data_IF_151636687485
#
_entry.id   IF_151636687485
#
_cell.length_a   1.000
_cell.length_b   1.000
_cell.length_c   1.000
_cell.angle_alpha   90.00
_cell.angle_beta   90.00
_cell.angle_gamma   90.00
#
_symmetry.space_group_name_H-M   'P 1'
#
loop_
_entity.id
_entity.type
_entity.pdbx_description
1 polymer ?
#
# COMPACT_ATOMS: atom_id res chain seq x y z
N UNK A 1 22.16 13.86 40.01
CA UNK A 1 21.58 12.15 38.94
C UNK A 1 20.24 12.61 37.61
N UNK A 2 20.76 12.42 36.81
CA UNK A 2 19.35 12.98 35.68
C UNK A 2 17.97 11.71 35.82
N UNK A 3 17.33 12.24 36.03
CA UNK A 3 16.00 12.02 35.41
C UNK A 3 15.43 11.53 34.45
N UNK A 4 15.38 10.37 33.75
CA UNK A 4 15.34 9.79 32.38
C UNK A 4 14.33 10.22 32.19
N UNK A 5 13.97 10.93 30.96
CA UNK A 5 12.70 11.42 30.81
C UNK A 5 12.25 10.06 29.50
N UNK A 6 10.78 9.39 30.04
CA UNK A 6 10.33 8.76 29.20
C UNK A 6 9.54 9.32 28.14
N UNK A 7 10.22 9.35 27.30
CA UNK A 7 9.19 9.83 26.00
C UNK A 7 8.83 8.34 25.89
N UNK A 8 7.12 8.55 26.23
CA UNK A 8 6.27 7.99 25.84
C UNK A 8 5.88 8.30 24.08
N UNK A 9 6.69 7.51 23.35
CA UNK A 9 5.87 7.11 21.96
C UNK A 9 4.66 6.89 21.97
N UNK A 10 3.90 7.34 21.72
CA UNK A 10 2.56 7.69 21.24
C UNK A 10 2.43 7.29 20.05
N UNK A 11 2.35 6.01 19.50
CA UNK A 11 2.19 5.10 18.43
C UNK A 11 0.73 5.87 18.16
N UNK A 12 0.41 6.46 17.46
CA UNK A 12 -0.22 6.69 16.93
C UNK A 12 -0.93 5.82 15.57
N UNK A 13 -1.24 4.40 15.91
CA UNK A 13 -1.97 3.56 15.29
C UNK A 13 -3.38 4.03 15.06
N UNK A 14 -3.64 5.21 14.09
CA UNK A 14 -5.03 4.75 13.24
C UNK A 14 -5.05 3.64 12.73
N UNK A 15 -6.10 2.76 13.71
CA UNK A 15 -6.31 1.71 13.25
C UNK A 15 -6.84 1.19 11.74
N UNK A 16 -5.67 0.46 10.85
CA UNK A 16 -6.46 0.66 9.48
C UNK A 16 -7.27 -0.51 9.30
N UNK A 17 -8.44 0.12 8.44
CA UNK A 17 -9.29 -0.53 8.41
C UNK A 17 -9.23 -1.06 7.10
N UNK A 18 -9.62 -2.42 6.78
CA UNK A 18 -9.40 -3.50 5.96
C UNK A 18 -10.71 -3.24 4.69
N UNK A 19 -11.82 -2.42 5.14
CA UNK A 19 -12.20 -1.46 3.90
C UNK A 19 -12.01 -0.43 3.59
N UNK A 20 -10.95 0.68 4.28
CA UNK A 20 -10.80 1.36 3.98
C UNK A 20 -9.44 1.17 2.89
N UNK A 21 -8.73 0.43 3.06
CA UNK A 21 -7.76 -0.31 2.58
C UNK A 21 -8.24 -0.99 1.19
N UNK A 22 -8.91 -1.17 1.10
CA UNK A 22 -9.93 -2.62 -0.03
C UNK A 22 -10.67 -0.91 -1.30
N UNK A 23 -10.91 -0.25 -0.62
CA UNK A 23 -11.76 0.89 -1.49
C UNK A 23 -10.68 1.88 -1.85
N UNK A 24 -9.59 2.02 -1.77
CA UNK A 24 -8.42 2.94 -1.53
C UNK A 24 -7.64 2.10 -2.93
N UNK A 25 -7.34 0.65 -2.86
CA UNK A 25 -6.77 0.38 -3.92
C UNK A 25 -7.83 -0.01 -5.15
N UNK A 26 -9.38 0.11 -4.99
CA UNK A 26 -9.61 0.05 -6.14
C UNK A 26 -10.47 1.25 -6.90
N UNK A 27 -10.28 2.46 -5.73
CA UNK A 27 -10.41 3.73 -6.51
C UNK A 27 -9.10 3.76 -7.22
N UNK A 28 -7.24 3.37 -6.55
CA UNK A 28 -6.05 3.44 -7.75
C UNK A 28 -6.33 2.88 -9.02
N UNK A 29 -6.94 1.35 -8.72
CA UNK A 29 -6.94 0.80 -9.81
C UNK A 29 -7.86 1.57 -10.64
N UNK A 30 -9.04 2.05 -10.83
CA UNK A 30 -10.04 2.54 -11.74
C UNK A 30 -8.79 3.74 -12.40
N UNK A 31 -8.87 4.56 -11.46
CA UNK A 31 -7.47 5.96 -11.62
C UNK A 31 -6.71 5.82 -12.83
N UNK A 32 -6.05 4.73 -12.34
CA UNK A 32 -4.68 3.94 -13.42
C UNK A 32 -4.99 3.60 -14.58
N UNK A 33 -6.25 2.42 -14.49
CA UNK A 33 -6.71 1.67 -15.86
C UNK A 33 -7.49 2.92 -16.86
N UNK A 34 -8.10 3.90 -16.17
CA UNK A 34 -9.43 4.87 -16.83
C UNK A 34 -8.10 6.12 -17.65
N UNK A 35 -6.88 6.11 -16.67
CA UNK A 35 -6.15 7.26 -16.65
C UNK A 35 -6.84 8.56 -16.57
N UNK A 36 -7.75 9.20 -15.25
CA UNK A 36 -8.57 9.92 -15.46
C UNK A 36 -8.74 10.34 -13.85
N UNK A 37 -8.99 11.74 -13.47
CA UNK A 37 -8.99 12.02 -12.38
C UNK A 37 -7.28 13.20 -11.86
N UNK A 38 -7.99 13.20 -10.67
CA UNK A 38 -6.60 13.78 -10.52
C UNK A 38 -4.97 13.60 -10.20
N UNK A 39 -4.13 14.00 -10.90
CA UNK A 39 -2.65 13.40 -10.64
C UNK A 39 -2.09 13.30 -9.49
N UNK A 40 -2.12 13.86 -8.81
CA UNK A 40 -1.37 14.35 -7.55
C UNK A 40 -2.29 13.42 -6.43
N UNK A 41 -3.36 13.78 -6.79
CA UNK A 41 -4.22 13.11 -5.50
C UNK A 41 -4.18 11.74 -5.92
N UNK A 42 -3.91 11.35 -7.17
CA UNK A 42 -3.62 9.78 -7.40
C UNK A 42 -1.77 9.21 -7.07
N UNK A 43 -0.55 10.07 -6.68
CA UNK A 43 0.02 10.00 -6.55
C UNK A 43 0.48 9.89 -4.68
N UNK A 44 -0.56 11.11 -4.43
CA UNK A 44 -0.68 11.04 -2.75
C UNK A 44 -1.54 9.41 -2.00
N UNK A 45 -2.21 9.32 -2.99
CA UNK A 45 -3.43 7.68 -2.80
C UNK A 45 -2.18 6.72 -2.83
N UNK A 46 -1.50 6.59 -3.58
CA UNK A 46 -0.64 5.66 -4.24
C UNK A 46 0.64 5.27 -3.02
N UNK A 47 0.76 6.75 -2.54
CA UNK A 47 1.73 6.73 -1.60
C UNK A 47 1.38 6.56 -0.22
N UNK A 48 0.07 6.81 0.07
CA UNK A 48 -0.89 6.49 1.43
C UNK A 48 -1.53 4.94 1.24
N UNK A 49 -1.22 4.26 0.14
CA UNK A 49 -1.91 3.07 -0.10
C UNK A 49 -0.49 2.06 0.12
N UNK A 50 0.89 2.52 0.03
CA UNK A 50 2.25 2.01 0.40
C UNK A 50 2.35 2.10 2.03
N UNK A 51 2.22 3.23 2.26
CA UNK A 51 2.22 3.29 3.96
C UNK A 51 1.16 1.83 4.28
N UNK A 52 -0.02 2.45 4.22
CA UNK A 52 -0.72 1.09 4.82
C UNK A 52 -0.15 -0.63 4.72
N UNK A 53 0.45 -0.72 3.76
CA UNK A 53 1.37 -2.03 2.94
C UNK A 53 2.43 -2.27 4.21
N UNK A 54 3.10 -1.20 4.53
CA UNK A 54 4.23 -1.30 5.33
C UNK A 54 3.36 -1.33 6.58
N UNK A 55 2.50 -0.71 7.29
CA UNK A 55 1.56 -0.98 8.49
C UNK A 55 1.47 -2.42 8.59
N UNK A 56 1.09 -3.07 7.72
CA UNK A 56 0.13 -4.28 7.53
C UNK A 56 1.58 -5.28 7.40
N UNK A 57 2.67 -5.07 6.80
CA UNK A 57 3.93 -5.98 6.88
C UNK A 57 4.00 -5.84 8.36
N UNK A 58 4.30 -4.86 9.38
CA UNK A 58 4.87 -4.70 10.73
C UNK A 58 3.33 -5.56 11.42
N UNK A 59 2.34 -5.30 11.36
CA UNK A 59 1.51 -6.33 11.70
C UNK A 59 1.38 -7.79 12.21
N UNK A 60 1.26 -8.05 10.96
CA UNK A 60 2.13 -9.78 10.67
C UNK A 60 2.89 -10.28 10.68
N UNK A 61 4.20 -9.56 10.74
CA UNK A 61 5.43 -9.65 11.57
C UNK A 61 5.50 -9.90 13.10
N UNK A 62 4.41 -9.04 13.55
CA UNK A 62 4.36 -8.78 15.30
C UNK A 62 3.39 -10.02 16.02
N UNK A 63 2.58 -10.47 14.76
CA UNK A 63 2.15 -12.00 15.00
C UNK A 63 0.43 -10.78 15.38
N UNK A 64 -0.24 -9.77 14.98
CA UNK A 64 -1.30 -9.38 15.46
C UNK A 64 -2.39 -9.74 14.37
N UNK A 65 -3.58 -9.95 15.31
CA UNK A 65 -4.62 -10.50 14.21
C UNK A 65 -5.25 -9.72 13.56
N UNK A 66 -4.79 -8.71 13.99
CA UNK A 66 -5.63 -7.33 12.79
C UNK A 66 -4.84 -7.20 11.80
N UNK A 67 -3.45 -7.64 11.50
CA UNK A 67 -2.50 -7.81 10.93
C UNK A 67 -3.08 -8.89 9.41
N UNK A 68 -3.43 -9.78 10.30
CA UNK A 68 -3.58 -11.28 9.71
C UNK A 68 -4.99 -11.15 8.86
N UNK A 69 -6.03 -10.50 9.93
CA UNK A 69 -7.62 -9.62 9.01
C UNK A 69 -7.13 -9.04 8.15
N UNK A 70 -6.58 -8.26 7.74
CA UNK A 70 -6.29 -7.27 6.68
C UNK A 70 -5.48 -8.19 5.15
N UNK A 71 -4.68 -9.13 5.62
CA UNK A 71 -3.92 -10.00 5.06
C UNK A 71 -5.18 -11.08 3.99
N UNK A 72 -6.01 -11.40 5.11
CA UNK A 72 -7.05 -12.28 4.31
C UNK A 72 -8.24 -11.58 3.87
N UNK A 73 -8.52 -10.17 3.91
CA UNK A 73 -9.48 -9.70 2.99
C UNK A 73 -8.72 -9.24 1.69
N UNK A 74 -7.24 -9.14 1.63
CA UNK A 74 -6.59 -8.79 0.39
C UNK A 74 -6.00 -10.14 0.35
N UNK A 75 -5.93 -10.93 0.24
CA UNK A 75 -5.91 -12.57 -0.17
C UNK A 75 -7.16 -13.08 -1.14
N UNK A 76 -8.42 -12.42 -0.49
CA UNK A 76 -9.62 -12.49 -1.21
C UNK A 76 -9.83 -11.90 -2.88
N UNK A 77 -8.78 -11.01 -2.92
CA UNK A 77 -8.80 -10.12 -3.89
C UNK A 77 -7.36 -10.21 -4.91
N UNK A 78 -7.03 -11.39 -4.44
CA UNK A 78 -5.46 -11.92 -4.89
C UNK A 78 -4.77 -10.63 -4.82
N UNK A 79 -4.26 -10.00 -3.25
CA UNK A 79 -3.75 -8.65 -3.27
C UNK A 79 -4.32 -7.25 -3.57
N UNK A 80 -3.57 -6.16 -3.32
CA UNK A 80 -4.01 -5.12 -3.85
C UNK A 80 -3.75 -5.15 -5.67
N UNK A 81 -5.02 -4.35 -5.78
CA UNK A 81 -5.61 -4.62 -7.08
C UNK A 81 -4.90 -3.59 -8.41
N UNK A 82 -4.45 -2.41 -8.07
CA UNK A 82 -3.79 -1.65 -8.64
C UNK A 82 -2.08 -2.39 -9.13
N UNK A 83 -1.87 -3.30 -7.99
CA UNK A 83 -0.60 -3.49 -8.72
C UNK A 83 -0.26 -4.10 -10.20
N UNK A 84 -1.28 -4.57 -10.27
CA UNK A 84 -1.87 -5.83 -11.81
C UNK A 84 -2.09 -4.45 -13.03
N UNK A 85 -1.76 -3.25 -12.67
CA UNK A 85 -2.31 -1.96 -13.84
C UNK A 85 -1.03 -1.87 -14.91
N UNK A 86 -0.93 -2.15 -15.80
CA UNK A 86 0.22 -2.01 -17.10
C UNK A 86 -0.18 -0.59 -17.03
N UNK A 87 1.24 0.15 -16.49
CA UNK A 87 2.04 1.69 -16.81
C UNK A 87 2.35 1.91 -18.14
N UNK A 88 1.46 2.93 -18.95
CA UNK A 88 2.14 3.27 -20.56
C UNK A 88 2.61 4.58 -20.25
N UNK A 89 3.88 4.81 -20.06
CA UNK A 89 4.37 6.35 -20.32
C UNK A 89 3.68 7.09 -20.99
N UNK A 90 3.94 6.78 -21.46
CA UNK A 90 3.65 7.88 -23.10
C UNK A 90 1.81 8.19 -22.78
N UNK A 91 1.54 7.51 -22.49
CA UNK A 91 -0.59 7.52 -22.22
C UNK A 91 -0.24 8.27 -20.89
N UNK A 92 0.43 7.99 -19.64
CA UNK A 92 -0.01 8.64 -18.24
C UNK A 92 0.35 10.07 -18.35
N UNK A 93 1.69 10.30 -19.07
CA UNK A 93 2.48 11.64 -19.49
C UNK A 93 1.24 12.52 -20.16
N UNK A 94 0.62 12.21 -21.09
CA UNK A 94 -0.71 12.68 -21.64
C UNK A 94 -1.65 12.55 -20.77
N UNK A 95 -2.33 11.93 -20.06
CA UNK A 95 -3.58 11.94 -19.36
C UNK A 95 -3.45 12.90 -18.26
N UNK A 96 -2.20 12.92 -17.61
CA UNK A 96 -2.00 13.67 -16.10
C UNK A 96 -0.93 14.68 -16.04
N UNK A 97 -0.68 15.26 -17.66
CA UNK A 97 -0.02 16.40 -17.77
C UNK A 97 1.61 16.21 -17.07
N UNK A 98 2.21 15.12 -17.09
CA UNK A 98 3.04 15.25 -15.76
C UNK A 98 4.75 14.51 -16.80
N UNK A 99 5.51 14.39 -16.37
CA UNK A 99 6.75 14.37 -16.38
C UNK A 99 6.78 13.11 -16.92
N UNK A 100 7.90 12.71 -17.55
CA UNK A 100 8.20 11.37 -17.40
C UNK A 100 8.54 10.89 -16.09
N UNK A 101 9.49 11.49 -15.50
CA UNK A 101 10.35 11.37 -13.98
C UNK A 101 8.32 10.84 -12.78
N UNK A 102 7.90 11.98 -13.20
CA UNK A 102 6.62 11.37 -12.42
C UNK A 102 5.99 10.02 -12.45
N UNK A 103 6.36 9.38 -13.94
CA UNK A 103 5.70 8.41 -14.37
C UNK A 103 6.59 7.05 -13.40
N UNK A 104 7.94 7.48 -13.60
CA UNK A 104 8.96 6.10 -12.72
C UNK A 104 8.64 6.29 -11.71
N UNK A 105 8.55 7.40 -10.64
CA UNK A 105 7.84 7.18 -9.12
C UNK A 105 7.00 6.45 -9.23
N UNK A 106 5.76 6.96 -9.59
CA UNK A 106 4.41 6.11 -9.97
C UNK A 106 4.64 4.49 -10.12
N UNK A 107 5.64 4.07 -11.01
CA UNK A 107 5.90 3.20 -11.09
C UNK A 107 6.76 1.89 -9.95
N UNK A 108 7.75 2.95 -9.29
CA UNK A 108 8.50 2.59 -7.94
C UNK A 108 7.50 2.40 -7.36
N UNK A 109 6.15 3.19 -7.19
CA UNK A 109 5.96 3.02 -6.11
C UNK A 109 4.51 1.96 -6.08
N UNK A 110 4.29 1.12 -7.24
CA UNK A 110 3.83 0.34 -7.13
C UNK A 110 4.40 -0.78 -7.23
N UNK A 111 5.85 -0.89 -7.69
CA UNK A 111 6.82 -1.89 -7.82
C UNK A 111 6.85 -2.18 -6.35
N UNK A 112 7.32 -1.22 -5.16
CA UNK A 112 7.52 -0.92 -3.91
C UNK A 112 5.86 -1.67 -3.05
N UNK A 113 5.22 -1.64 -3.58
CA UNK A 113 4.25 -2.14 -3.02
C UNK A 113 3.78 -3.46 -3.20
N UNK A 114 4.05 -4.40 -4.67
CA UNK A 114 4.15 -5.39 -4.73
C UNK A 114 5.25 -6.15 -4.29
N UNK A 115 6.50 -5.77 -4.05
CA UNK A 115 6.92 -6.05 -2.92
C UNK A 115 6.72 -6.09 -1.74
N UNK A 116 6.61 -5.52 -1.01
CA UNK A 116 5.86 -5.76 -0.16
C UNK A 116 4.39 -6.61 0.27
N UNK A 117 3.64 -6.88 -0.75
CA UNK A 117 3.08 -7.62 -0.83
C UNK A 117 3.38 -9.38 -0.54
N UNK A 118 4.55 -9.80 -1.52
CA UNK A 118 5.05 -10.16 -1.45
C UNK A 118 5.87 -11.10 -0.14
N UNK A 119 6.07 -10.15 0.42
CA UNK A 119 6.70 -10.32 1.72
C UNK A 119 5.79 -10.40 2.61
N UNK A 120 4.55 -9.85 2.77
CA UNK A 120 3.65 -10.47 3.41
C UNK A 120 2.58 -11.63 3.38
N UNK A 121 2.92 -12.01 2.29
CA UNK A 121 2.94 -13.31 1.62
C UNK A 121 3.66 -14.40 2.27
N UNK A 122 4.71 -14.35 2.42
CA UNK A 122 5.79 -15.36 2.34
C UNK A 122 5.68 -15.50 4.38
N UNK A 123 5.36 -14.29 5.04
CA UNK A 123 5.32 -14.38 6.42
C UNK A 123 3.85 -15.15 6.49
N UNK A 124 2.99 -15.07 6.13
CA UNK A 124 1.94 -15.51 6.24
C UNK A 124 1.43 -17.11 6.04
N UNK A 125 2.14 -17.54 4.88
CA UNK A 125 2.56 -18.70 4.28
C UNK A 125 3.87 -19.49 5.09
N UNK A 126 4.59 -19.07 5.65
CA UNK A 126 5.27 -19.28 7.11
C UNK A 126 5.09 -19.99 8.00
N UNK A 127 3.64 -18.91 8.88
CA UNK A 127 2.94 -19.40 9.91
C UNK A 127 1.91 -20.74 9.52
N UNK A 128 1.55 -20.18 8.77
CA UNK A 128 0.34 -21.70 8.06
C UNK A 128 1.34 -23.35 8.12
N UNK A 129 2.61 -22.87 8.11
CA UNK A 129 2.81 -24.77 8.09
C UNK A 129 4.01 -24.93 9.52
N UNK A 130 4.02 -24.27 10.46
CA UNK A 130 3.97 -24.77 11.79
C UNK A 130 2.52 -25.57 12.39
#
# INVERSE_FOLDING_TARGET
QTLTRIVLLIIYSSAINPKSVLKLGRCLEEQLEQRKGDGDMLKTNLNTYFDYMKDILKMVKEDDEEGERLYGELDKTSGPPHIKVKIYNVLMVRAFSWKFQDVEDIEKVISDTQHTWNQIRAVMVNKTRI
#
